data_IF_628569843423
#
_entry.id   IF_628569843423
#
_cell.length_a   1.000
_cell.length_b   1.000
_cell.length_c   1.000
_cell.angle_alpha   90.00
_cell.angle_beta   90.00
_cell.angle_gamma   90.00
#
_symmetry.space_group_name_H-M   'P 1'
#
loop_
_entity.id
_entity.type
_entity.pdbx_description
1 polymer ?
#
# COMPACT_ATOMS: atom_id res chain seq x y z
N UNK A 1 -14.01 20.13 5.67
CA UNK A 1 -13.83 18.56 5.85
C UNK A 1 -12.81 18.15 6.72
N UNK A 2 -13.08 17.06 8.02
CA UNK A 2 -12.12 16.67 8.73
C UNK A 2 -11.93 15.01 8.23
N UNK A 3 -10.72 14.93 8.10
CA UNK A 3 -10.48 13.43 7.14
C UNK A 3 -10.16 12.42 8.43
N UNK A 4 -10.20 12.76 9.62
CA UNK A 4 -9.66 11.93 10.56
C UNK A 4 -11.23 11.47 11.27
N UNK A 5 -11.86 12.46 11.62
CA UNK A 5 -13.51 12.16 11.90
C UNK A 5 -14.51 11.38 11.00
N UNK A 6 -14.22 11.31 9.09
CA UNK A 6 -14.46 10.20 8.56
C UNK A 6 -13.77 9.06 8.76
N UNK A 7 -11.70 9.14 8.87
CA UNK A 7 -11.32 7.64 9.28
C UNK A 7 -12.19 6.99 10.92
N UNK A 8 -12.48 8.50 11.56
CA UNK A 8 -12.99 7.33 13.20
C UNK A 8 -14.74 6.72 12.30
N UNK A 9 -15.28 7.36 11.84
CA UNK A 9 -16.53 6.49 11.75
C UNK A 9 -16.66 5.05 10.57
N UNK A 10 -15.18 5.23 10.41
CA UNK A 10 -14.98 3.71 9.54
C UNK A 10 -13.71 2.90 10.25
N UNK A 11 -13.95 3.00 12.03
CA UNK A 11 -13.38 2.24 13.02
C UNK A 11 -13.64 0.57 12.99
N UNK A 12 -14.94 0.43 12.42
CA UNK A 12 -15.79 -0.97 12.12
C UNK A 12 -15.66 -1.92 11.01
N UNK A 13 -15.12 -0.80 9.82
CA UNK A 13 -14.58 -1.03 8.05
C UNK A 13 -13.62 -0.33 7.96
N UNK A 14 -11.94 -0.86 8.51
CA UNK A 14 -10.60 0.54 7.60
C UNK A 14 -10.71 0.09 6.94
N UNK A 15 -9.77 0.83 6.08
CA UNK A 15 -9.61 1.14 4.32
C UNK A 15 -8.40 -0.33 4.86
N UNK A 16 -8.70 -1.02 3.80
CA UNK A 16 -7.33 -2.42 3.82
C UNK A 16 -6.48 -1.82 2.47
N UNK A 17 -5.20 -1.97 3.15
CA UNK A 17 -4.24 -1.19 2.77
C UNK A 17 -3.52 -2.33 2.03
N UNK A 18 -3.00 -2.28 1.54
CA UNK A 18 -1.58 -2.97 0.58
C UNK A 18 -0.52 -2.25 0.45
N UNK A 19 0.64 -2.42 1.32
CA UNK A 19 1.93 -1.64 1.26
C UNK A 19 2.75 -2.47 0.13
N UNK A 20 3.47 -2.05 -0.57
CA UNK A 20 4.15 -2.10 -2.02
C UNK A 20 6.17 -1.73 -1.73
N UNK A 21 6.83 -2.43 -0.93
CA UNK A 21 7.76 -2.17 -0.43
C UNK A 21 8.02 -1.80 0.93
N UNK A 22 8.47 -2.26 1.66
CA UNK A 22 9.20 -2.00 2.92
C UNK A 22 10.69 -1.56 3.54
N UNK A 23 10.35 -0.61 2.39
CA UNK A 23 11.82 0.48 3.03
C UNK A 23 11.75 1.55 3.70
N UNK A 24 12.55 2.55 3.21
CA UNK A 24 13.01 3.44 3.97
C UNK A 24 11.38 4.16 4.36
N UNK A 25 10.73 4.29 3.63
CA UNK A 25 9.51 5.12 3.48
C UNK A 25 8.41 4.49 4.51
N UNK A 26 8.34 2.86 3.50
CA UNK A 26 7.64 2.04 3.99
C UNK A 26 7.51 1.23 5.41
N UNK A 27 8.31 1.58 5.90
CA UNK A 27 8.79 1.39 7.66
C UNK A 27 8.11 2.99 8.20
N UNK A 28 8.40 3.93 7.44
CA UNK A 28 7.85 5.09 8.18
C UNK A 28 6.82 5.36 8.42
N UNK A 29 5.78 4.38 7.28
CA UNK A 29 4.25 4.15 7.00
C UNK A 29 4.05 3.59 8.14
N UNK A 30 4.66 2.41 8.17
CA UNK A 30 4.32 1.60 9.11
C UNK A 30 4.09 1.36 10.57
N UNK A 31 5.09 2.72 11.01
CA UNK A 31 5.01 3.09 12.50
C UNK A 31 4.33 3.91 12.66
N UNK A 32 3.54 4.05 12.34
CA UNK A 32 2.31 4.95 12.61
C UNK A 32 0.44 4.02 12.41
N UNK A 33 0.62 3.23 11.54
CA UNK A 33 -0.12 2.25 11.25
C UNK A 33 -1.13 1.93 12.45
N UNK A 34 -0.21 1.22 13.61
CA UNK A 34 -0.83 1.27 14.89
C UNK A 34 -1.92 2.07 15.51
N UNK A 35 -1.50 3.18 15.46
CA UNK A 35 -2.39 4.71 16.07
C UNK A 35 -3.05 5.36 14.95
N UNK A 36 -3.21 4.63 13.45
CA UNK A 36 -4.06 5.42 12.80
C UNK A 36 -5.34 4.45 12.49
N UNK A 37 -6.73 5.18 13.32
CA UNK A 37 -7.71 4.89 13.06
C UNK A 37 -8.35 5.14 11.69
N UNK A 38 -9.61 3.47 11.80
CA UNK A 38 -9.80 3.57 10.01
C UNK A 38 -9.12 3.16 9.24
N UNK A 39 -7.78 2.59 9.22
CA UNK A 39 -6.77 2.02 8.33
C UNK A 39 -6.40 0.75 8.83
N UNK A 40 -6.08 -0.25 8.23
CA UNK A 40 -5.59 -1.47 8.68
C UNK A 40 -4.66 -1.76 7.61
N UNK A 41 -3.04 -2.53 7.45
CA UNK A 41 -2.55 -3.21 6.40
C UNK A 41 -2.60 -4.44 6.44
N UNK A 42 -3.56 -4.84 5.63
CA UNK A 42 -3.77 -6.27 5.19
C UNK A 42 -2.54 -6.68 4.61
N UNK A 43 -1.69 -6.53 3.81
CA UNK A 43 -1.11 -7.15 3.25
C UNK A 43 0.11 -6.66 3.24
N UNK A 44 1.84 -7.14 2.90
CA UNK A 44 2.70 -6.27 2.49
C UNK A 44 3.52 -7.13 1.07
N UNK A 45 3.39 -6.11 0.47
CA UNK A 45 4.53 -6.90 -0.73
C UNK A 45 5.88 -6.20 -0.62
N UNK A 46 6.92 -6.94 -0.55
CA UNK A 46 8.19 -6.99 -1.00
C UNK A 46 9.22 -8.05 -1.34
N UNK A 47 10.20 -7.80 -2.00
CA UNK A 47 11.25 -8.67 -2.76
C UNK A 47 12.16 -9.75 -1.29
N UNK A 48 12.30 -9.18 -0.44
CA UNK A 48 12.22 -9.65 0.94
C UNK A 48 11.19 -9.84 2.02
N UNK A 49 9.76 -10.82 1.71
CA UNK A 49 9.12 -11.01 2.49
C UNK A 49 9.56 -10.88 4.76
N UNK A 50 10.42 -11.87 4.88
CA UNK A 50 11.04 -11.61 6.13
C UNK A 50 11.79 -10.17 6.42
N UNK A 51 12.51 -9.53 5.58
CA UNK A 51 12.87 -7.93 5.63
C UNK A 51 11.66 -7.54 5.91
N UNK A 52 10.49 -7.61 5.31
CA UNK A 52 9.52 -6.55 5.88
C UNK A 52 8.77 -7.24 7.05
N UNK A 53 8.80 -8.50 7.47
CA UNK A 53 8.65 -9.26 8.62
C UNK A 53 9.29 -7.96 9.66
N UNK A 54 10.55 -8.22 9.32
CA UNK A 54 11.74 -7.50 10.63
C UNK A 54 11.05 -5.68 10.59
N UNK A 55 10.96 -5.32 9.34
CA UNK A 55 10.83 -4.34 9.13
C UNK A 55 9.58 -2.77 9.95
N UNK A 56 8.67 -4.63 10.10
CA UNK A 56 7.08 -3.97 10.88
C UNK A 56 8.15 -4.61 12.66
N UNK A 57 8.64 -5.29 12.91
CA UNK A 57 9.21 -5.60 14.32
C UNK A 57 9.78 -4.58 14.41
N UNK A 58 10.60 -3.50 14.11
CA UNK A 58 11.73 -2.63 14.32
C UNK A 58 10.69 -1.53 14.38
N UNK A 59 10.08 -1.05 13.71
CA UNK A 59 8.77 0.18 14.35
C UNK A 59 7.79 -0.30 15.29
N UNK A 60 8.03 -1.58 16.35
CA UNK A 60 7.14 -1.76 17.07
C UNK A 60 6.10 -2.51 17.22
N UNK A 61 5.91 -3.01 16.12
CA UNK A 61 4.50 -3.95 15.96
C UNK A 61 4.53 -5.46 16.73
N UNK A 62 3.70 -5.59 17.23
CA UNK A 62 3.47 -6.43 18.15
C UNK A 62 3.61 -8.06 17.40
N UNK A 63 3.62 -9.10 17.24
CA UNK A 63 3.79 -10.37 17.10
C UNK A 63 2.23 -10.46 16.29
N UNK A 64 1.40 -10.03 17.37
CA UNK A 64 -0.17 -10.60 16.65
C UNK A 64 -0.86 -9.91 15.58
N UNK A 65 -0.13 -8.42 15.39
CA UNK A 65 -0.27 -7.49 14.40
C UNK A 65 0.61 -8.28 13.37
N UNK A 66 1.21 -8.51 13.22
CA UNK A 66 2.04 -9.25 12.04
C UNK A 66 1.79 -10.42 12.02
N UNK A 67 1.17 -11.27 12.49
CA UNK A 67 0.51 -12.59 12.18
C UNK A 67 -0.81 -12.26 11.61
N UNK A 68 -1.50 -10.84 11.59
CA UNK A 68 -2.30 -11.08 10.69
C UNK A 68 -2.62 -10.82 9.40
N UNK A 69 -0.78 -9.40 8.91
CA UNK A 69 -1.03 -9.18 8.29
C UNK A 69 -0.36 -10.13 6.87
N UNK A 70 -1.00 -10.16 5.85
CA UNK A 70 -0.06 -11.41 5.05
C UNK A 70 0.95 -10.72 4.35
N UNK A 71 2.00 -11.52 3.83
CA UNK A 71 3.53 -11.02 3.34
C UNK A 71 3.23 -11.90 2.11
N UNK A 72 3.99 -11.19 1.25
CA UNK A 72 4.10 -11.79 -0.56
C UNK A 72 5.44 -11.26 -1.16
N UNK A 73 5.85 -12.21 -1.59
CA UNK A 73 7.14 -11.93 -2.55
C UNK A 73 7.01 -11.17 -3.97
N UNK A 74 5.64 -11.20 -4.42
CA UNK A 74 4.92 -10.00 -5.37
C UNK A 74 4.01 -9.28 -5.46
N UNK A 75 4.06 -8.37 -5.77
CA UNK A 75 2.80 -7.25 -5.94
C UNK A 75 1.32 -8.14 -6.84
N UNK A 76 2.15 -9.07 -7.39
CA UNK A 76 0.51 -9.19 -8.12
C UNK A 76 0.06 -10.58 -7.13
N UNK A 77 0.60 -11.40 -6.24
CA UNK A 77 -0.13 -12.52 -5.95
C UNK A 77 -0.23 -11.58 -4.60
N UNK A 78 0.03 -10.76 -4.09
CA UNK A 78 -0.72 -10.32 -3.04
C UNK A 78 -2.55 -9.17 -3.80
N UNK A 79 -2.48 -8.85 -4.74
CA UNK A 79 -3.45 -8.42 -5.20
C UNK A 79 -4.68 -9.94 -5.40
N UNK A 80 -3.77 -10.46 -6.22
CA UNK A 80 -4.75 -11.47 -6.43
C UNK A 80 -5.53 -12.25 -5.54
N UNK A 81 -4.75 -11.93 -4.05
CA UNK A 81 -5.04 -12.66 -2.81
C UNK A 81 -6.67 -11.34 -2.29
N UNK A 82 -6.33 -10.33 -2.96
CA UNK A 82 -7.85 -9.71 -3.01
C UNK A 82 -8.29 -8.82 -1.59
N UNK A 83 -8.85 -8.07 -1.22
CA UNK A 83 -9.65 -7.49 0.14
C UNK A 83 -8.75 -6.28 -0.05
N UNK A 84 -8.27 -5.87 -0.91
CA UNK A 84 -7.46 -4.82 -0.62
C UNK A 84 -8.08 -3.33 -1.24
N UNK A 85 -8.60 -2.32 -0.80
CA UNK A 85 -8.75 -1.34 -1.01
C UNK A 85 -7.91 -0.26 -1.76
N UNK A 86 -6.84 0.18 -1.04
CA UNK A 86 -6.08 1.06 -1.89
C UNK A 86 -4.42 0.11 -1.64
N UNK A 87 -3.68 0.72 -2.71
CA UNK A 87 -2.14 0.20 -2.84
C UNK A 87 -1.09 1.41 -2.25
N UNK A 88 -0.36 1.30 -2.21
CA UNK A 88 0.83 1.91 -1.09
C UNK A 88 1.88 2.01 -1.94
N UNK A 89 2.51 2.70 -3.11
CA UNK A 89 3.57 2.17 -3.64
C UNK A 89 4.93 2.88 -3.43
N UNK A 90 5.52 2.43 -2.27
CA UNK A 90 6.68 3.05 -2.24
C UNK A 90 8.41 2.46 -2.28
N UNK A 91 8.72 1.58 -3.13
CA UNK A 91 9.75 1.12 -3.77
C UNK A 91 10.47 1.81 -3.87
N UNK A 92 10.66 3.01 -4.79
CA UNK A 92 11.93 3.85 -4.99
C UNK A 92 12.31 3.61 -6.14
N UNK A 93 11.19 2.34 -7.18
CA UNK A 93 12.13 2.27 -8.52
C UNK A 93 11.21 2.68 -9.31
N UNK A 94 11.37 3.20 -10.15
CA UNK A 94 10.40 4.16 -11.43
C UNK A 94 9.96 3.18 -12.18
N UNK A 95 10.91 1.66 -12.46
CA UNK A 95 9.38 1.20 -13.50
C UNK A 95 9.17 0.12 -12.66
N UNK A 96 9.43 -0.32 -11.72
CA UNK A 96 8.76 -1.17 -10.76
C UNK A 96 7.03 -0.43 -10.46
N UNK A 97 7.51 0.90 -10.20
CA UNK A 97 6.17 1.63 -9.73
C UNK A 97 5.17 1.74 -11.08
N UNK A 98 5.28 1.88 -12.16
CA UNK A 98 5.08 2.07 -13.11
C UNK A 98 4.02 0.60 -13.29
N UNK A 99 4.53 -0.68 -13.72
CA UNK A 99 4.18 -1.86 -13.35
C UNK A 99 3.06 -2.41 -12.27
N UNK A 100 3.46 -1.55 -10.92
CA UNK A 100 2.77 -1.69 -9.69
C UNK A 100 1.17 -0.80 -10.60
N UNK A 101 1.30 0.74 -10.48
CA UNK A 101 0.14 1.54 -11.19
C UNK A 101 -0.70 0.62 -12.11
N UNK A 102 0.14 0.05 -13.40
CA UNK A 102 -0.48 -0.59 -14.24
C UNK A 102 -1.38 -1.84 -13.82
N UNK A 103 -0.61 -2.61 -12.48
CA UNK A 103 -1.81 -4.09 -11.96
C UNK A 103 -2.98 -3.34 -11.27
N UNK A 104 -2.80 -1.53 -10.44
CA UNK A 104 -3.76 -1.58 -9.35
C UNK A 104 -4.78 -0.80 -10.15
N UNK A 105 -4.40 -0.24 -11.55
CA UNK A 105 -5.41 0.06 -12.63
C UNK A 105 -6.03 -1.55 -13.62
N UNK A 106 -5.45 -2.38 -13.76
CA UNK A 106 -5.99 -3.41 -13.90
C UNK A 106 -7.00 -4.59 -13.09
N UNK A 107 -6.47 -4.28 -11.86
CA UNK A 107 -7.43 -4.81 -11.00
C UNK A 107 -8.60 -4.02 -9.94
N UNK A 108 -8.62 -2.46 -10.86
CA UNK A 108 -9.53 -1.76 -10.08
C UNK A 108 -9.35 -1.45 -8.52
N UNK A 109 -8.22 -1.23 -8.05
CA UNK A 109 -7.67 -0.94 -6.95
C UNK A 109 -7.09 0.46 -6.54
N UNK A 110 -7.55 1.33 -5.92
CA UNK A 110 -6.92 2.61 -5.84
C UNK A 110 -5.55 2.48 -5.89
N UNK A 111 -4.81 3.83 -6.50
CA UNK A 111 -3.38 3.59 -5.37
C UNK A 111 -2.87 5.09 -4.97
N UNK A 112 -1.95 5.10 -4.10
CA UNK A 112 -1.26 6.06 -3.73
C UNK A 112 0.43 5.71 -4.03
N UNK A 113 0.72 6.35 -4.88
CA UNK A 113 1.84 6.88 -5.59
C UNK A 113 2.58 7.51 -4.90
N UNK A 114 4.25 6.70 -3.81
CA UNK A 114 4.91 7.76 -2.91
C UNK A 114 6.09 7.72 -4.05
N UNK A 115 6.55 6.53 -4.96
CA UNK A 115 7.49 6.78 -5.54
C UNK A 115 7.49 8.04 -6.67
N UNK A 116 8.05 8.93 -5.87
CA UNK A 116 8.10 10.68 -6.91
C UNK A 116 9.00 10.18 -8.69
N UNK A 117 9.92 9.35 -8.74
CA UNK A 117 10.32 8.31 -9.60
C UNK A 117 9.73 8.50 -10.92
N UNK A 118 8.49 7.26 -10.32
CA UNK A 118 7.72 6.77 -11.33
C UNK A 118 7.05 7.87 -11.84
N UNK A 119 6.21 8.45 -10.90
CA UNK A 119 5.17 9.68 -10.94
C UNK A 119 5.58 11.00 -12.06
N UNK A 120 6.68 11.30 -11.51
CA UNK A 120 7.49 12.18 -12.47
C UNK A 120 7.48 11.74 -13.83
N UNK A 121 8.19 10.40 -14.23
CA UNK A 121 8.34 9.56 -15.59
C UNK A 121 7.16 9.72 -16.15
N UNK A 122 5.62 8.98 -15.67
CA UNK A 122 4.47 8.42 -16.21
C UNK A 122 3.27 8.72 -15.59
N UNK A 123 3.54 9.85 -14.49
CA UNK A 123 2.23 10.07 -14.07
C UNK A 123 0.89 10.68 -14.47
N UNK A 124 1.77 11.36 -15.59
CA UNK A 124 0.46 11.96 -16.34
C UNK A 124 -0.42 11.25 -17.20
N UNK A 125 0.11 10.03 -17.69
CA UNK A 125 -0.37 9.36 -18.14
C UNK A 125 -1.45 7.83 -17.53
N UNK A 126 -0.16 7.48 -16.05
CA UNK A 126 -1.53 6.52 -15.47
C UNK A 126 -2.42 7.45 -14.70
N UNK A 127 -2.00 8.70 -14.19
CA UNK A 127 -3.57 9.51 -13.70
C UNK A 127 -4.76 9.24 -14.76
N UNK A 128 -4.35 9.43 -15.98
CA UNK A 128 -5.36 9.44 -17.26
C UNK A 128 -5.92 7.83 -17.32
N UNK A 129 -5.22 6.65 -17.07
CA UNK A 129 -5.66 5.45 -17.63
C UNK A 129 -6.11 4.99 -16.22
N UNK A 130 -5.84 5.31 -14.81
CA UNK A 130 -6.68 5.45 -13.80
C UNK A 130 -7.77 6.12 -13.17
N UNK A 131 -7.85 7.00 -13.79
CA UNK A 131 -9.20 7.66 -13.92
C UNK A 131 -10.25 7.23 -14.69
N UNK A 132 -9.90 7.01 -16.23
CA UNK A 132 -10.74 5.91 -17.47
C UNK A 132 -11.01 4.52 -16.47
N UNK A 133 -10.15 4.31 -15.88
CA UNK A 133 -10.68 2.89 -15.00
C UNK A 133 -11.52 3.29 -13.92
N UNK A 134 -11.65 3.86 -13.21
CA UNK A 134 -12.22 4.76 -12.08
C UNK A 134 -11.92 4.76 -10.85
N UNK A 135 -10.81 4.76 -10.86
CA UNK A 135 -9.87 4.72 -9.81
C UNK A 135 -8.69 5.80 -9.19
N UNK A 136 -8.98 6.00 -8.41
CA UNK A 136 -7.72 7.10 -7.30
C UNK A 136 -6.66 6.57 -7.65
N UNK A 137 -5.33 7.29 -8.33
CA UNK A 137 -3.87 7.94 -8.31
C UNK A 137 -3.65 9.08 -7.91
#
# INVERSE_FOLDING_TARGET
MYIYDDLVKRAERPVQVGLIGAGKFGSMFLSQVPTTVGLEVKAIADLDPDRARQACRNVGWSEDLIKKTAFFDSTQTMIDAGGIDVLVESTGNPLAGIAHAKMAIASKTHIVMVNVEADVLAGGILAKEARDAGIVY
#
